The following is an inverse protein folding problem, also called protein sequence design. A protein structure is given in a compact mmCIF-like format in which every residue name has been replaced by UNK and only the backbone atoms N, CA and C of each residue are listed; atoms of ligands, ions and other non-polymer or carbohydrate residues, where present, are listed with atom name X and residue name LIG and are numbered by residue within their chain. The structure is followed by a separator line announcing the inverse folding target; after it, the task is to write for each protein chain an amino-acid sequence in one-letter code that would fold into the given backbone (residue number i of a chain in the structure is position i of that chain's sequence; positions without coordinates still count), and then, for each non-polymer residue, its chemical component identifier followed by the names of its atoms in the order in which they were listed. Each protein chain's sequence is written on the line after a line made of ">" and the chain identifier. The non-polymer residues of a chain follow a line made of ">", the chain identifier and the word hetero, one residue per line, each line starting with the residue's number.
data_IF_308795742359
#
_entry.id   IF_308795742359
#
_cell.length_a   1.000
_cell.length_b   1.000
_cell.length_c   1.000
_cell.angle_alpha   90.00
_cell.angle_beta   90.00
_cell.angle_gamma   90.00
#
_symmetry.space_group_name_H-M   'P 1'
#
loop_
_entity.id
_entity.type
_entity.pdbx_description
1 polymer ?
#
# COMPACT_ATOMS: atom_id res chain seq x y z
N UNK A 1 0.58 -23.77 -11.76
CA UNK A 1 1.06 -23.46 -10.41
C UNK A 1 2.44 -22.20 -10.36
N UNK A 2 2.26 -21.12 -9.69
CA UNK A 2 3.01 -20.11 -9.55
C UNK A 2 2.99 -18.90 -8.21
N UNK A 3 3.97 -18.16 -8.09
CA UNK A 3 3.46 -17.50 -6.90
C UNK A 3 2.77 -16.02 -7.71
N UNK A 4 1.77 -16.18 -6.68
CA UNK A 4 0.78 -14.80 -7.04
C UNK A 4 1.38 -13.64 -6.55
N UNK A 5 2.10 -12.70 -6.93
CA UNK A 5 2.37 -11.09 -6.65
C UNK A 5 2.28 -9.86 -7.74
N UNK A 6 1.73 -8.89 -6.69
CA UNK A 6 1.28 -7.77 -7.23
C UNK A 6 2.47 -6.48 -7.25
N UNK A 7 3.17 -6.29 -8.02
CA UNK A 7 4.37 -4.99 -8.09
C UNK A 7 3.24 -3.83 -8.24
N UNK A 8 3.54 -2.67 -7.00
CA UNK A 8 2.73 -1.80 -7.28
C UNK A 8 4.41 -0.35 -7.11
N UNK A 9 3.91 0.13 -8.18
CA UNK A 9 5.02 1.15 -8.55
C UNK A 9 4.91 2.71 -7.57
N UNK A 10 3.27 2.54 -7.09
CA UNK A 10 2.53 3.32 -6.32
C UNK A 10 2.20 2.53 -4.66
N UNK A 11 1.71 3.59 -3.59
CA UNK A 11 0.92 2.98 -2.64
C UNK A 11 -0.54 3.63 -2.98
N UNK A 12 -1.33 2.58 -3.52
CA UNK A 12 -3.06 3.50 -3.52
C UNK A 12 -3.79 3.01 -2.55
N UNK A 13 -4.10 3.86 -1.33
CA UNK A 13 -5.24 4.29 -0.55
C UNK A 13 -6.41 4.49 -0.32
N UNK A 14 -7.42 3.97 0.42
CA UNK A 14 -8.36 4.77 0.67
C UNK A 14 -8.48 5.51 1.07
N UNK A 15 -9.99 6.54 0.97
CA UNK A 15 -10.00 7.71 1.67
C UNK A 15 -10.50 7.11 3.13
N UNK A 16 -10.46 8.37 4.01
CA UNK A 16 -10.67 8.02 5.58
C UNK A 16 -11.85 7.57 5.49
N UNK A 17 -13.21 8.17 4.66
CA UNK A 17 -14.57 8.09 4.96
C UNK A 17 -15.01 6.70 4.52
N UNK A 18 -14.60 5.78 4.01
CA UNK A 18 -14.10 4.45 4.31
C UNK A 18 -14.07 3.55 5.46
N UNK A 19 -13.22 4.39 6.05
CA UNK A 19 -12.96 3.90 7.63
C UNK A 19 -13.98 4.34 8.74
N UNK A 20 -14.13 5.72 8.56
CA UNK A 20 -15.19 6.31 8.81
C UNK A 20 -16.78 5.84 9.02
N UNK A 21 -17.05 5.07 7.80
CA UNK A 21 -18.51 3.68 7.76
C UNK A 21 -18.37 2.64 8.04
N UNK A 22 -16.91 1.97 8.44
CA UNK A 22 -16.47 0.63 8.95
C UNK A 22 -16.43 -0.13 7.92
N UNK A 23 -16.38 0.14 6.70
CA UNK A 23 -16.08 -0.57 5.44
C UNK A 23 -14.87 -1.12 5.68
N UNK A 24 -13.62 -0.44 5.75
CA UNK A 24 -12.32 -0.58 5.91
C UNK A 24 -11.46 -0.26 7.36
N UNK A 25 -10.55 -0.91 7.24
CA UNK A 25 -9.15 -0.81 8.36
C UNK A 25 -8.83 0.35 8.32
N UNK A 26 -8.72 1.46 9.15
CA UNK A 26 -7.82 2.89 9.01
C UNK A 26 -6.13 2.76 8.41
N UNK A 27 -5.85 1.65 8.24
CA UNK A 27 -4.53 1.49 7.82
C UNK A 27 -4.57 1.18 6.25
N UNK A 28 -5.92 1.04 5.82
CA UNK A 28 -6.31 0.77 4.55
C UNK A 28 -6.68 2.03 3.86
N UNK A 29 -6.77 3.19 4.42
CA UNK A 29 -7.35 4.79 4.31
C UNK A 29 -5.87 5.37 4.52
N UNK A 30 -6.21 6.65 3.64
CA UNK A 30 -4.98 7.84 3.64
C UNK A 30 -5.60 8.83 5.07
N UNK A 31 -4.72 9.08 6.19
CA UNK A 31 -4.74 9.64 6.79
C UNK A 31 -5.52 11.35 6.20
N UNK A 32 -6.18 12.04 7.16
CA UNK A 32 -7.07 12.90 6.56
C UNK A 32 -5.95 14.31 6.66
N UNK A 33 -4.42 14.03 7.52
CA UNK A 33 -3.82 15.41 7.63
C UNK A 33 -2.46 14.28 7.49
N UNK A 34 -2.16 14.23 6.19
CA UNK A 34 -0.39 14.14 6.07
C UNK A 34 0.58 15.01 6.20
N UNK A 35 1.65 14.34 7.49
CA UNK A 35 2.78 15.24 7.80
C UNK A 35 3.44 14.96 7.31
N UNK A 36 4.69 15.65 6.68
CA UNK A 36 6.11 15.53 6.55
C UNK A 36 7.09 15.20 7.29
N UNK A 37 7.58 13.54 7.13
CA UNK A 37 8.64 13.41 7.50
C UNK A 37 8.10 12.23 8.68
N UNK A 38 6.15 12.53 8.72
CA UNK A 38 5.76 11.43 9.68
C UNK A 38 5.34 9.94 9.16
N UNK A 39 5.76 8.88 10.00
CA UNK A 39 5.65 7.29 9.23
C UNK A 39 3.97 6.83 9.75
N UNK A 40 3.60 6.21 8.96
CA UNK A 40 2.54 5.93 8.52
C UNK A 40 2.16 4.10 8.46
N UNK A 41 1.49 3.60 9.04
CA UNK A 41 1.60 2.61 8.97
C UNK A 41 0.03 1.90 7.44
N UNK A 42 0.30 1.21 6.72
CA UNK A 42 -0.38 0.54 5.36
C UNK A 42 -0.73 -0.70 5.51
N UNK A 43 -2.19 -1.41 4.82
CA UNK A 43 -2.23 -2.83 4.76
C UNK A 43 -3.21 -2.52 3.13
N UNK A 44 -2.68 -3.87 2.57
CA UNK A 44 -3.26 -3.93 1.61
C UNK A 44 -3.68 -5.47 1.54
N UNK A 45 -4.35 -5.70 0.27
CA UNK A 45 -4.70 -7.18 0.11
C UNK A 45 -3.53 -7.93 -0.90
N UNK A 46 -3.40 -9.24 -0.84
CA UNK A 46 -2.67 -10.03 -1.65
C UNK A 46 -1.26 -9.99 -1.38
N UNK A 47 -0.42 -10.37 -1.82
CA UNK A 47 1.08 -10.37 -1.85
C UNK A 47 1.65 -9.04 -2.59
N UNK A 48 2.05 -7.94 -2.00
CA UNK A 48 2.13 -6.59 -3.04
C UNK A 48 3.81 -6.47 -3.03
N UNK A 49 4.49 -6.47 -3.68
CA UNK A 49 6.15 -5.85 -4.17
C UNK A 49 5.80 -4.28 -4.13
N UNK A 50 6.87 -3.67 -3.50
CA UNK A 50 6.99 -2.02 -2.79
C UNK A 50 8.67 -1.78 -3.39
N UNK A 51 8.74 -0.77 -4.21
CA UNK A 51 9.79 -0.40 -3.95
C UNK A 51 10.56 0.46 -2.81
N UNK A 52 11.69 0.08 -2.19
CA UNK A 52 11.90 0.63 -1.14
C UNK A 52 13.04 1.57 -1.14
N UNK A 53 13.73 1.25 -2.42
CA UNK A 53 14.89 2.06 -1.90
C UNK A 53 14.80 3.54 -2.92
N UNK A 54 13.52 4.00 -3.15
CA UNK A 54 13.15 5.17 -3.70
C UNK A 54 11.83 6.06 -2.91
N UNK A 55 11.58 7.08 -3.81
CA UNK A 55 10.52 7.87 -3.22
C UNK A 55 9.51 6.96 -4.50
N UNK A 56 8.02 6.57 -3.87
CA UNK A 56 7.03 6.17 -4.58
C UNK A 56 5.72 7.15 -4.56
N UNK A 57 4.60 7.27 -5.74
CA UNK A 57 3.90 8.29 -5.41
C UNK A 57 2.58 7.67 -4.45
N UNK A 58 2.38 8.31 -3.49
CA UNK A 58 1.00 7.99 -2.68
C UNK A 58 -0.21 8.95 -3.43
N UNK A 59 -1.31 7.58 -3.60
CA UNK A 59 -2.18 8.02 -5.02
C UNK A 59 -3.79 7.75 -3.69
N UNK A 60 -5.02 7.92 -4.03
CA UNK A 60 -6.31 8.13 -3.65
C UNK A 60 -6.93 7.19 -4.50
N UNK A 61 -7.11 6.24 -4.44
CA UNK A 61 -8.38 4.97 -5.21
C UNK A 61 -9.97 5.03 -4.81
N UNK A 62 -10.65 5.14 -5.83
CA UNK A 62 -12.01 4.67 -5.06
C UNK A 62 -12.26 3.11 -5.86
N UNK A 63 -11.42 2.29 -6.16
CA UNK A 63 -11.45 0.95 -6.37
C UNK A 63 -11.61 0.62 -8.05
N UNK A 64 -11.53 -0.14 -8.33
CA UNK A 64 -11.65 -0.82 -9.77
C UNK A 64 -10.35 0.23 -10.83
N UNK A 65 -9.03 0.57 -10.52
CA UNK A 65 -7.97 0.88 -11.03
C UNK A 65 -8.49 2.53 -11.19
N UNK A 66 -9.45 2.95 -10.61
CA UNK A 66 -9.03 4.52 -10.53
C UNK A 66 -8.79 4.95 -9.11
N UNK A 67 -7.91 5.84 -9.96
CA UNK A 67 -6.88 6.33 -9.20
C UNK A 67 -7.05 8.04 -9.14
N UNK A 68 -6.66 8.61 -7.95
CA UNK A 68 -6.43 10.58 -7.70
C UNK A 68 -4.77 10.64 -8.81
N UNK A 69 -4.54 11.95 -9.15
CA UNK A 69 -3.24 12.29 -9.33
C UNK A 69 -2.33 12.33 -8.04
N UNK A 70 -0.75 11.89 -8.08
CA UNK A 70 -0.19 11.79 -6.73
C UNK A 70 -0.44 13.10 -5.56
N UNK A 71 -0.54 12.45 -4.43
CA UNK A 71 -1.29 13.37 -3.51
C UNK A 71 0.19 14.05 -2.62
N UNK A 72 0.80 12.57 -2.22
CA UNK A 72 2.05 13.24 -1.44
C UNK A 72 3.78 11.94 -2.14
N UNK A 73 4.62 12.79 -2.24
CA UNK A 73 6.12 11.64 -2.21
C UNK A 73 6.04 11.01 -1.08
N UNK A 74 5.94 9.82 -0.95
CA UNK A 74 6.64 8.92 0.02
C UNK A 74 7.44 7.72 0.00
N UNK A 75 8.24 7.61 1.00
CA UNK A 75 9.06 6.41 1.43
C UNK A 75 8.92 5.25 1.72
N UNK A 76 8.87 3.85 1.28
CA UNK A 76 8.25 2.50 1.54
C UNK A 76 9.45 2.11 2.77
N UNK A 77 8.99 1.70 3.77
CA UNK A 77 10.50 1.38 4.77
C UNK A 77 10.01 0.21 5.22
N UNK A 78 9.21 -0.85 5.13
CA UNK A 78 9.11 -2.01 4.84
C UNK A 78 7.54 -2.32 4.59
N UNK A 79 7.88 -4.09 4.09
CA UNK A 79 6.53 -4.46 3.62
C UNK A 79 6.87 -6.05 3.97
N UNK A 80 5.53 -6.46 4.57
CA UNK A 80 5.57 -7.49 5.30
C UNK A 80 4.28 -8.21 4.56
N UNK A 81 4.30 -9.61 4.31
CA UNK A 81 3.61 -10.72 3.74
C UNK A 81 3.03 -11.45 5.11
N UNK A 82 1.61 -11.87 4.89
CA UNK A 82 1.13 -12.32 6.66
C UNK A 82 -0.29 -13.34 5.78
N UNK A 83 -0.84 -14.16 6.39
CA UNK A 83 -2.16 -14.96 5.94
C UNK A 83 -2.39 -14.45 7.08
N UNK A 84 -4.34 -14.11 7.32
CA UNK A 84 -5.06 -13.56 8.11
C UNK A 84 -6.37 -14.53 7.75
N UNK A 85 -7.09 -15.31 9.10
CA UNK A 85 -8.85 -15.75 8.57
C UNK A 85 -9.41 -14.35 8.12
N UNK A 86 -11.10 -15.34 8.06
CA UNK A 86 -12.03 -13.81 8.05
C UNK A 86 -12.66 -13.35 9.32
N UNK A 87 -11.61 -14.07 10.58
CA UNK A 87 -12.21 -13.20 11.88
C UNK A 87 -10.91 -12.24 12.33
N UNK A 88 -9.78 -12.12 11.44
CA UNK A 88 -8.75 -11.26 11.51
C UNK A 88 -7.36 -11.58 12.45
N UNK A 89 -7.60 -12.85 13.01
CA UNK A 89 -6.35 -13.71 13.64
C UNK A 89 -5.32 -13.81 12.54
N UNK A 90 -3.92 -14.28 13.10
CA UNK A 90 -2.94 -14.32 12.16
C UNK A 90 -3.02 -16.19 12.05
N UNK A 91 -2.92 -16.22 10.66
CA UNK A 91 -2.92 -17.69 11.04
C UNK A 91 -1.46 -18.32 10.45
N UNK A 92 -1.76 -19.61 10.63
CA UNK A 92 0.05 -20.32 9.26
C UNK A 92 -1.24 -21.47 8.25
N UNK A 93 -0.10 -21.65 6.90
CA UNK A 93 -0.75 -22.64 6.37
C UNK A 93 -0.09 -23.79 6.84
N UNK A 94 -1.39 -24.85 7.20
CA UNK A 94 -0.95 -26.03 7.81
C UNK A 94 -1.54 -27.25 6.62
N UNK A 95 -0.41 -27.96 6.50
CA UNK A 95 -0.46 -29.06 5.48
C UNK A 95 0.01 -30.61 6.32
N UNK A 96 -1.41 -31.14 6.02
CA UNK A 96 -1.54 -32.86 6.19
C UNK A 96 -1.18 -33.37 4.71
N UNK A 97 -0.57 -34.40 4.73
CA UNK A 97 -0.81 -35.35 3.28
C UNK A 97 -0.30 -34.80 2.11
N UNK A 98 0.30 -33.76 1.82
CA UNK A 98 -0.25 -32.68 1.16
C UNK A 98 -1.47 -32.00 0.06
N UNK A 99 -2.13 -32.20 1.57
CA UNK A 99 -3.71 -31.38 1.38
C UNK A 99 -3.40 -29.91 2.46
N UNK A 100 -3.74 -28.47 1.95
CA UNK A 100 -3.86 -27.27 2.64
C UNK A 100 -4.80 -27.63 3.30
N UNK A 101 -4.90 -27.53 4.74
CA UNK A 101 -6.23 -27.90 5.69
C UNK A 101 -7.16 -26.32 6.52
N UNK A 102 -5.87 -25.35 6.09
CA UNK A 102 -6.44 -24.19 6.40
C UNK A 102 -5.62 -22.76 5.53
N UNK A 103 -6.41 -22.17 5.03
CA UNK A 103 -6.45 -21.46 3.87
C UNK A 103 -6.79 -20.00 4.54
N UNK A 104 -5.77 -18.59 5.01
CA UNK A 104 -5.98 -17.91 5.32
C UNK A 104 -5.84 -16.57 4.03
N UNK A 105 -6.46 -15.48 3.84
CA UNK A 105 -6.28 -14.66 3.22
C UNK A 105 -4.57 -13.70 3.05
N UNK A 106 -4.17 -13.85 2.14
CA UNK A 106 -3.05 -13.25 2.06
C UNK A 106 -3.24 -11.92 1.72
N UNK A 107 -2.11 -11.14 2.80
CA UNK A 107 -2.38 -9.08 2.89
C UNK A 107 -0.87 -8.73 3.14
N UNK A 108 -0.69 -8.06 2.54
CA UNK A 108 0.31 -6.99 2.65
C UNK A 108 0.43 -5.52 4.16
N UNK A 109 1.04 -5.64 5.16
CA UNK A 109 1.12 -4.73 5.77
C UNK A 109 2.52 -3.75 5.44
N UNK A 110 2.79 -2.51 6.08
CA UNK A 110 3.97 -1.84 6.10
C UNK A 110 3.94 -0.64 6.65
N UNK A 111 5.09 0.28 6.60
CA UNK A 111 5.42 1.58 6.91
C UNK A 111 5.38 1.95 5.72
N UNK A 112 5.33 3.83 5.52
CA UNK A 112 5.40 4.38 4.61
C UNK A 112 6.49 6.03 5.60
N UNK A 113 7.26 6.86 5.01
CA UNK A 113 7.21 7.87 5.30
C UNK A 113 6.89 9.07 4.23
N UNK A 114 6.25 9.97 4.60
CA UNK A 114 5.85 11.24 3.99
C UNK A 114 7.26 11.91 3.50
N UNK A 115 7.90 12.14 2.23
CA UNK A 115 8.47 13.06 1.84
C UNK A 115 7.83 14.34 1.07
N UNK A 116 6.70 14.47 0.86
CA UNK A 116 6.11 15.57 0.46
C UNK A 116 4.92 15.35 0.14
N UNK A 117 4.36 16.42 0.56
CA UNK A 117 2.95 16.26 0.43
C UNK A 117 2.37 17.44 -0.68
N UNK A 118 1.69 17.32 -1.87
CA UNK A 118 1.63 18.11 -2.75
C UNK A 118 0.52 19.21 -2.62
N UNK A 119 0.55 20.46 -3.08
CA UNK A 119 -0.87 21.06 -3.07
C UNK A 119 -1.13 21.74 -4.29
N UNK A 120 -1.18 20.90 -5.42
CA UNK A 120 -1.00 20.94 -6.89
C UNK A 120 -1.33 20.19 -7.72
N UNK A 121 -1.73 20.39 -8.55
CA UNK A 121 -2.02 18.78 -10.02
C UNK A 121 -0.71 18.78 -10.81
N UNK A 122 0.12 19.30 -10.93
CA UNK A 122 1.34 19.42 -11.64
C UNK A 122 1.67 17.58 -11.24
N UNK A 123 2.19 17.17 -12.50
CA UNK A 123 3.08 16.28 -12.79
C UNK A 123 4.36 16.01 -12.24
N UNK A 124 4.51 15.32 -10.72
CA UNK A 124 4.82 15.43 -9.84
C UNK A 124 6.09 14.14 -10.18
N UNK A 125 5.95 12.67 -10.82
CA UNK A 125 6.19 11.80 -11.10
C UNK A 125 6.63 11.38 -13.01
N UNK A 126 7.24 10.97 -13.27
CA UNK A 126 7.61 10.25 -14.89
C UNK A 126 8.36 8.53 -14.18
N UNK A 127 6.84 8.38 -14.47
CA UNK A 127 7.50 6.47 -14.17
C UNK A 127 7.73 6.52 -12.62
N UNK A 128 8.41 5.79 -12.41
CA UNK A 128 9.29 5.58 -11.07
C UNK A 128 9.97 7.02 -10.35
N UNK A 129 10.22 7.89 -11.55
CA UNK A 129 11.25 8.92 -11.01
C UNK A 129 10.41 9.93 -10.82
N UNK A 130 11.02 11.10 -9.73
CA UNK A 130 10.55 12.21 -9.10
C UNK A 130 10.68 13.23 -10.92
N UNK A 131 9.82 14.28 -11.21
CA UNK A 131 10.36 14.87 -11.83
C UNK A 131 11.58 15.65 -12.05
N UNK A 132 12.92 15.87 -12.43
CA UNK A 132 13.61 16.61 -12.30
C UNK A 132 14.77 15.73 -12.04
N UNK A 133 14.58 14.14 -10.90
CA UNK A 133 15.70 14.06 -10.56
C UNK A 133 16.75 13.08 -11.17
N UNK A 134 16.09 12.93 -12.76
CA UNK A 134 17.36 12.49 -13.67
C UNK A 134 17.93 13.92 -13.98
N UNK A 135 19.30 13.79 -13.85
CA UNK A 135 20.26 14.63 -14.63
C UNK A 135 21.00 13.59 -16.01
N UNK A 136 20.46 14.16 -16.66
CA UNK A 136 21.50 14.15 -18.66
C UNK A 136 22.52 14.50 -18.42
#
# INVERSE_FOLDING_TARGET
>A
MGIQVVFNPDLALRNMSHFESGERKETECIPVKLEVGKIYDFLKREQRNYWLFGEVPLLETKGSEELSRPIASIQILEATHFLINKEGAYVYPLAKDNELLMKGDVWTRGKYKVIEVFKDNRIQFEGLDRVGAKKF
#
